data_IF_343970165580
#
_entry.id   IF_343970165580
#
_cell.length_a   1.000
_cell.length_b   1.000
_cell.length_c   1.000
_cell.angle_alpha   90.00
_cell.angle_beta   90.00
_cell.angle_gamma   90.00
#
_symmetry.space_group_name_H-M   'P 1'
#
loop_
_entity.id
_entity.type
_entity.pdbx_description
1 polymer ?
#
# COMPACT_ATOMS: atom_id res chain seq x y z
N UNK A 1 3.46 -15.54 -17.94
CA UNK A 1 2.53 -14.37 -17.01
C UNK A 1 3.24 -14.48 -15.12
N UNK A 2 3.34 -13.28 -14.85
CA UNK A 2 4.19 -12.86 -13.73
C UNK A 2 2.85 -13.36 -12.78
N UNK A 3 3.70 -14.04 -11.85
CA UNK A 3 3.15 -14.36 -10.73
C UNK A 3 1.67 -14.00 -9.86
N UNK A 4 0.84 -15.00 -10.25
CA UNK A 4 -0.68 -14.14 -9.71
C UNK A 4 -0.98 -15.73 -8.61
N UNK A 5 -0.78 -14.65 -7.23
CA UNK A 5 -1.64 -15.24 -6.34
C UNK A 5 -2.88 -15.41 -6.81
N UNK A 6 -3.51 -15.71 -7.98
CA UNK A 6 -4.53 -15.97 -8.22
C UNK A 6 -5.33 -17.27 -8.04
N UNK A 7 -6.37 -17.33 -7.36
CA UNK A 7 -7.47 -18.83 -6.67
C UNK A 7 -6.97 -19.87 -8.06
N UNK A 8 -7.04 -20.80 -7.90
CA UNK A 8 -6.55 -21.45 -8.78
C UNK A 8 -7.91 -22.59 -8.94
N UNK A 9 -8.93 -22.33 -8.11
CA UNK A 9 -10.35 -22.59 -8.46
C UNK A 9 -11.00 -21.05 -9.06
N UNK A 10 -11.56 -21.82 -10.01
CA UNK A 10 -12.58 -20.69 -11.40
C UNK A 10 -13.90 -20.09 -10.14
N UNK A 11 -14.16 -18.89 -10.26
CA UNK A 11 -15.27 -18.61 -9.24
C UNK A 11 -16.60 -19.08 -10.38
N UNK A 12 -16.58 -19.30 -11.31
CA UNK A 12 -17.77 -20.03 -12.12
C UNK A 12 -18.01 -21.63 -11.18
N UNK A 13 -17.18 -22.13 -11.24
CA UNK A 13 -16.66 -23.60 -10.42
C UNK A 13 -17.37 -23.68 -9.00
N UNK A 14 -17.27 -22.24 -8.18
CA UNK A 14 -17.92 -21.63 -7.24
C UNK A 14 -19.37 -21.59 -7.05
N UNK A 15 -19.76 -20.73 -8.05
CA UNK A 15 -21.41 -20.50 -8.09
C UNK A 15 -21.79 -21.98 -8.82
N UNK A 16 -21.56 -22.86 -9.67
CA UNK A 16 -21.88 -24.09 -10.01
C UNK A 16 -22.21 -24.63 -8.56
N UNK A 17 -21.41 -24.80 -7.90
CA UNK A 17 -21.50 -25.78 -6.50
C UNK A 17 -22.44 -24.67 -5.82
N UNK A 18 -22.79 -23.62 -6.01
CA UNK A 18 -23.58 -22.75 -4.84
C UNK A 18 -24.88 -22.60 -5.47
N UNK A 19 -25.35 -22.50 -6.78
CA UNK A 19 -26.78 -21.96 -6.77
C UNK A 19 -27.04 -23.01 -8.33
N UNK A 20 -26.14 -24.32 -8.68
CA UNK A 20 -26.43 -25.28 -10.28
C UNK A 20 -25.80 -24.62 -10.82
N UNK A 21 -24.91 -25.19 -12.15
CA UNK A 21 -24.90 -24.67 -13.50
C UNK A 21 -25.81 -25.30 -14.36
N UNK A 22 -26.11 -24.54 -14.90
CA UNK A 22 -26.99 -24.62 -16.69
C UNK A 22 -25.67 -25.60 -17.81
N UNK A 23 -24.53 -25.46 -17.46
CA UNK A 23 -23.43 -26.02 -18.16
C UNK A 23 -22.40 -26.67 -17.32
N UNK A 24 -22.19 -27.85 -17.84
CA UNK A 24 -21.14 -29.06 -18.24
C UNK A 24 -21.09 -30.16 -16.66
N UNK A 25 -21.03 -31.18 -17.20
CA UNK A 25 -20.64 -32.20 -15.95
C UNK A 25 -19.41 -32.14 -15.22
N UNK A 26 -20.18 -32.26 -13.85
CA UNK A 26 -19.28 -32.31 -12.94
C UNK A 26 -17.87 -33.38 -12.70
N UNK A 27 -17.11 -32.87 -12.83
CA UNK A 27 -16.15 -34.00 -11.90
C UNK A 27 -16.26 -32.63 -10.25
N UNK A 28 -15.91 -33.97 -9.46
CA UNK A 28 -16.26 -33.43 -7.71
C UNK A 28 -14.95 -33.23 -7.47
N UNK A 29 -14.68 -32.23 -7.67
CA UNK A 29 -13.67 -31.05 -6.89
C UNK A 29 -14.59 -30.90 -5.65
N UNK A 30 -15.54 -32.09 -4.45
CA UNK A 30 -15.28 -32.07 -3.35
C UNK A 30 -13.93 -31.02 -2.89
N UNK A 31 -14.10 -30.32 -1.87
CA UNK A 31 -13.27 -29.76 -0.41
C UNK A 31 -13.80 -31.00 0.34
N UNK A 32 -12.50 -31.82 0.03
CA UNK A 32 -12.71 -32.97 1.26
C UNK A 32 -12.99 -32.45 2.67
N UNK A 33 -14.10 -32.25 3.36
CA UNK A 33 -13.75 -31.86 4.63
C UNK A 33 -13.94 -33.04 5.74
N UNK A 34 -13.57 -34.22 4.95
CA UNK A 34 -12.99 -35.16 5.59
C UNK A 34 -10.96 -35.51 5.02
N UNK A 35 -10.76 -34.88 4.54
CA UNK A 35 -8.77 -34.54 4.60
C UNK A 35 -8.61 -34.36 5.69
N UNK A 36 -7.73 -35.37 6.28
CA UNK A 36 -7.07 -35.61 7.79
C UNK A 36 -6.19 -34.84 7.05
N UNK A 37 -5.39 -33.82 7.37
CA UNK A 37 -4.36 -33.04 7.16
C UNK A 37 -3.35 -33.17 8.53
N UNK A 38 -2.29 -33.55 8.04
CA UNK A 38 -1.12 -33.38 9.19
C UNK A 38 -0.26 -31.85 9.65
N UNK A 39 -0.14 -32.15 10.91
CA UNK A 39 0.28 -30.99 11.24
C UNK A 39 1.50 -31.07 10.88
N UNK A 40 1.55 -29.18 10.41
CA UNK A 40 2.84 -28.56 9.90
C UNK A 40 4.02 -28.64 10.34
N UNK A 41 4.96 -28.96 10.02
CA UNK A 41 6.90 -29.69 10.26
C UNK A 41 7.34 -28.58 10.14
N UNK A 42 7.73 -27.42 11.19
CA UNK A 42 8.97 -26.26 10.62
C UNK A 42 10.01 -26.82 10.42
N UNK A 43 10.47 -26.52 9.13
CA UNK A 43 11.75 -26.44 8.52
C UNK A 43 12.77 -25.20 8.80
N UNK A 44 13.38 -25.55 9.21
CA UNK A 44 14.83 -24.10 9.13
C UNK A 44 15.06 -24.57 8.29
N UNK A 45 15.17 -22.83 7.25
CA UNK A 45 15.38 -22.06 6.23
C UNK A 45 15.64 -20.81 6.07
N UNK A 46 17.09 -21.02 5.04
CA UNK A 46 17.69 -19.81 4.94
C UNK A 46 16.83 -18.51 3.81
N UNK A 47 17.58 -16.79 4.29
CA UNK A 47 17.12 -16.29 3.26
C UNK A 47 16.62 -16.73 1.78
N UNK A 48 18.08 -17.31 0.92
CA UNK A 48 17.72 -17.44 0.06
C UNK A 48 16.88 -18.74 -0.86
N UNK A 49 16.27 -19.43 0.36
CA UNK A 49 15.33 -20.03 -0.11
C UNK A 49 14.20 -19.81 -0.15
N UNK A 50 13.26 -18.36 0.42
CA UNK A 50 12.71 -17.87 -0.05
C UNK A 50 12.54 -16.47 -1.28
N UNK A 51 14.14 -16.58 -1.68
CA UNK A 51 14.37 -15.55 -2.45
C UNK A 51 13.38 -15.49 -3.63
N UNK A 52 12.78 -14.81 -4.37
CA UNK A 52 11.90 -14.74 -5.49
C UNK A 52 12.30 -13.45 -6.29
N UNK A 53 12.30 -13.83 -7.89
CA UNK A 53 12.17 -12.33 -8.18
C UNK A 53 11.60 -12.68 -9.38
N UNK A 54 11.03 -11.34 -10.45
CA UNK A 54 9.87 -11.31 -11.30
C UNK A 54 10.48 -10.10 -12.25
N UNK A 55 10.70 -10.46 -13.48
CA UNK A 55 11.19 -9.83 -14.68
C UNK A 55 10.25 -9.15 -15.31
N UNK A 56 9.83 -7.80 -15.63
CA UNK A 56 9.15 -6.57 -16.11
C UNK A 56 9.77 -6.21 -17.66
N UNK A 57 9.33 -7.03 -18.45
CA UNK A 57 10.72 -6.92 -19.94
C UNK A 57 9.83 -5.92 -20.50
N UNK A 58 9.28 -4.44 -19.91
CA UNK A 58 8.69 -3.68 -20.85
C UNK A 58 9.06 -3.11 -22.26
N UNK A 59 10.70 -3.37 -22.76
CA UNK A 59 11.34 -2.98 -23.82
C UNK A 59 10.89 -4.13 -24.87
N UNK A 60 11.06 -5.42 -24.57
CA UNK A 60 10.49 -6.27 -25.53
C UNK A 60 8.93 -6.88 -25.29
N UNK A 61 7.99 -6.88 -24.43
CA UNK A 61 6.58 -7.28 -24.14
C UNK A 61 6.08 -5.93 -23.93
N UNK A 62 4.86 -5.62 -25.59
CA UNK A 62 4.72 -4.63 -25.27
C UNK A 62 3.22 -4.76 -25.32
N UNK A 63 2.64 -6.01 -25.21
CA UNK A 63 1.14 -6.04 -24.35
C UNK A 63 1.38 -6.01 -22.91
N UNK A 64 2.37 -6.42 -22.57
CA UNK A 64 2.29 -6.11 -20.23
C UNK A 64 3.07 -4.92 -20.71
N UNK A 65 3.63 -3.86 -21.29
CA UNK A 65 3.52 -2.79 -20.87
C UNK A 65 2.32 -1.89 -21.18
N UNK A 66 1.87 -2.22 -22.20
CA UNK A 66 0.44 -1.09 -22.05
C UNK A 66 -0.70 -1.58 -20.92
N UNK A 67 -0.77 -2.46 -20.16
CA UNK A 67 -0.90 -2.97 -18.72
C UNK A 67 -0.20 -1.95 -17.60
N UNK A 68 0.75 -1.68 -17.85
CA UNK A 68 1.45 -1.01 -16.73
C UNK A 68 1.76 0.61 -17.55
N UNK A 69 1.47 1.21 -18.40
CA UNK A 69 1.72 2.76 -18.73
C UNK A 69 0.94 3.33 -18.24
N UNK A 70 0.65 4.50 -18.17
CA UNK A 70 -0.63 5.31 -17.95
C UNK A 70 -0.32 6.39 -19.02
N UNK A 71 -1.62 7.01 -19.67
CA UNK A 71 -1.85 8.09 -20.73
C UNK A 71 -0.37 9.03 -20.62
N UNK A 72 0.08 9.52 -20.14
CA UNK A 72 1.21 9.83 -20.15
C UNK A 72 2.48 9.47 -19.54
N UNK A 73 2.48 8.00 -20.52
CA UNK A 73 3.83 7.40 -20.95
C UNK A 73 4.68 6.81 -19.80
N UNK A 74 4.56 7.23 -18.54
CA UNK A 74 4.76 6.53 -17.11
C UNK A 74 4.38 5.13 -16.83
N UNK A 75 5.16 5.10 -15.73
CA UNK A 75 4.44 3.60 -15.29
C UNK A 75 3.20 3.42 -14.12
N UNK A 76 2.43 3.16 -14.24
CA UNK A 76 1.57 2.79 -12.87
C UNK A 76 2.28 2.54 -11.51
N UNK A 77 2.54 3.77 -10.77
CA UNK A 77 2.89 3.13 -9.24
C UNK A 77 2.06 1.99 -8.61
N UNK A 78 0.63 2.50 -9.29
CA UNK A 78 -0.61 1.55 -8.35
C UNK A 78 -0.74 0.42 -8.83
N UNK A 79 0.12 0.11 -9.89
CA UNK A 79 0.37 -1.40 -10.87
C UNK A 79 1.50 -2.26 -10.04
N UNK A 80 2.56 -1.16 -10.00
CA UNK A 80 3.80 -1.70 -8.88
C UNK A 80 3.60 -1.80 -7.50
N UNK A 81 2.49 -1.77 -7.04
CA UNK A 81 2.37 -1.60 -5.74
C UNK A 81 1.46 -2.70 -5.57
N UNK A 82 0.59 -3.26 -6.35
CA UNK A 82 -0.16 -4.30 -6.64
C UNK A 82 0.61 -5.43 -6.70
N UNK A 83 1.60 -5.67 -7.66
CA UNK A 83 2.70 -6.82 -7.95
C UNK A 83 3.42 -7.06 -6.60
N UNK A 84 3.94 -5.75 -5.93
CA UNK A 84 4.85 -5.88 -4.81
C UNK A 84 4.24 -6.80 -3.92
N UNK A 85 2.67 -6.20 -3.51
CA UNK A 85 2.52 -7.74 -2.28
C UNK A 85 2.04 -8.71 -2.95
N UNK A 86 1.51 -9.03 -4.00
CA UNK A 86 1.74 -10.42 -4.82
C UNK A 86 2.76 -10.90 -4.63
N UNK A 87 4.13 -10.77 -5.30
CA UNK A 87 5.55 -10.79 -4.98
C UNK A 87 5.55 -11.16 -2.92
N UNK A 88 5.24 -10.38 -2.18
CA UNK A 88 5.48 -10.69 -0.77
C UNK A 88 4.66 -11.86 -0.42
N UNK A 89 3.33 -12.01 -1.14
CA UNK A 89 2.44 -13.46 -0.67
C UNK A 89 3.16 -14.54 -1.21
N UNK A 90 4.15 -14.41 -2.83
CA UNK A 90 4.73 -15.49 -3.09
C UNK A 90 5.98 -15.99 -2.67
N UNK A 91 6.52 -15.02 -1.68
CA UNK A 91 7.84 -15.29 -1.17
C UNK A 91 7.17 -15.76 0.02
N UNK A 92 6.67 -15.20 0.92
CA UNK A 92 5.69 -16.17 1.91
C UNK A 92 4.96 -17.41 2.41
N UNK A 93 4.63 -17.63 1.02
CA UNK A 93 4.06 -19.22 0.88
C UNK A 93 5.49 -19.88 0.63
N UNK A 94 6.62 -19.69 -0.31
CA UNK A 94 7.48 -20.32 -0.77
C UNK A 94 8.55 -20.34 0.79
N UNK A 95 8.40 -19.10 1.81
CA UNK A 95 9.20 -19.21 3.00
C UNK A 95 8.33 -20.37 3.73
N UNK A 96 6.77 -20.45 4.04
CA UNK A 96 6.12 -21.64 5.12
C UNK A 96 6.30 -22.74 4.55
N UNK A 97 6.50 -22.91 2.74
CA UNK A 97 6.59 -24.31 2.70
C UNK A 97 7.08 -25.47 3.37
N UNK A 98 6.78 -26.48 3.28
CA UNK A 98 7.55 -27.75 4.22
C UNK A 98 7.70 -28.68 2.54
N UNK A 99 7.59 -28.65 2.11
CA UNK A 99 7.68 -30.02 0.67
C UNK A 99 6.55 -30.44 0.89
N UNK A 100 5.33 -30.45 1.96
CA UNK A 100 4.57 -31.74 1.81
C UNK A 100 2.63 -31.17 1.69
N UNK A 101 2.77 -31.80 0.42
CA UNK A 101 0.68 -31.47 -0.03
C UNK A 101 0.40 -31.71 0.97
N UNK A 102 0.23 -32.77 2.20
CA UNK A 102 -0.73 -33.14 3.26
C UNK A 102 -0.61 -32.09 4.53
N UNK A 103 0.44 -31.44 4.66
CA UNK A 103 0.31 -30.42 5.61
C UNK A 103 -0.59 -30.04 5.58
N UNK A 104 -1.42 -28.90 7.09
CA UNK A 104 -2.13 -27.94 6.90
C UNK A 104 -1.88 -26.94 6.15
N UNK A 105 -3.16 -26.49 5.13
CA UNK A 105 -2.82 -25.15 4.56
C UNK A 105 -2.87 -23.59 5.52
N UNK A 106 -2.08 -23.07 5.00
CA UNK A 106 -1.97 -21.39 5.45
C UNK A 106 -2.85 -20.52 4.56
N UNK A 107 -3.58 -19.94 5.41
CA UNK A 107 -3.57 -18.59 5.20
C UNK A 107 -2.59 -17.36 5.29
N UNK A 108 -1.89 -16.90 4.52
CA UNK A 108 -0.85 -15.84 4.18
C UNK A 108 -1.67 -14.30 4.04
N UNK A 109 -1.59 -13.38 4.77
CA UNK A 109 -2.66 -11.87 4.55
C UNK A 109 -1.11 -10.88 4.96
N UNK A 110 -1.69 -9.92 3.96
CA UNK A 110 -0.64 -8.92 3.76
C UNK A 110 -1.26 -7.78 5.24
N UNK A 111 -0.20 -7.79 6.34
CA UNK A 111 -1.04 -7.27 7.53
C UNK A 111 -0.18 -5.81 7.89
N UNK A 112 0.92 -5.03 7.52
CA UNK A 112 1.19 -4.16 6.64
C UNK A 112 2.44 -3.70 5.98
N UNK A 113 2.51 -3.05 5.86
CA UNK A 113 3.33 -2.44 4.49
C UNK A 113 4.55 -0.90 4.96
N UNK A 114 5.40 -1.50 5.09
CA UNK A 114 6.36 0.26 5.66
C UNK A 114 6.31 0.80 4.74
N UNK A 115 6.67 2.24 4.56
CA UNK A 115 6.86 3.42 3.96
C UNK A 115 7.50 2.49 3.04
N UNK A 116 6.94 2.99 1.33
CA UNK A 116 7.64 3.30 0.31
C UNK A 116 7.72 4.32 -0.14
N UNK A 117 9.55 4.13 -0.24
CA UNK A 117 10.22 5.41 -1.04
C UNK A 117 10.26 5.56 -2.03
N UNK A 118 10.24 6.38 -3.14
CA UNK A 118 10.86 6.24 -4.46
C UNK A 118 12.02 6.90 -4.59
N UNK A 119 13.29 5.95 -4.74
CA UNK A 119 14.73 6.72 -4.74
C UNK A 119 15.07 7.73 -5.55
N UNK A 120 14.64 7.24 -6.58
CA UNK A 120 14.72 8.03 -8.45
C UNK A 120 13.46 7.73 -8.72
N UNK A 121 13.13 8.97 -9.71
CA UNK A 121 12.49 9.33 -10.88
C UNK A 121 12.73 7.59 -11.94
N UNK A 122 11.80 7.16 -12.45
CA UNK A 122 11.93 6.12 -13.60
C UNK A 122 10.68 6.23 -14.30
N UNK A 123 11.43 6.22 -15.45
CA UNK A 123 10.87 6.10 -17.17
C UNK A 123 10.42 4.31 -17.35
N UNK A 124 9.98 4.49 -18.41
CA UNK A 124 9.76 2.71 -19.12
C UNK A 124 11.02 2.25 -19.42
N UNK A 125 11.10 1.53 -18.63
CA UNK A 125 12.27 0.45 -18.95
C UNK A 125 12.36 -0.98 -17.97
N UNK A 126 12.99 -1.71 -18.57
CA UNK A 126 12.98 -3.74 -18.12
C UNK A 126 13.10 -3.38 -16.38
N UNK A 127 12.37 -3.60 -15.96
CA UNK A 127 12.77 -3.60 -14.57
C UNK A 127 12.33 -4.82 -13.72
N UNK A 128 13.23 -5.47 -12.74
CA UNK A 128 13.37 -6.72 -11.79
C UNK A 128 12.73 -6.08 -10.52
N UNK A 129 11.89 -7.32 -10.00
CA UNK A 129 11.36 -6.92 -8.70
C UNK A 129 11.48 -8.33 -8.19
N UNK A 130 12.50 -8.06 -6.91
CA UNK A 130 13.13 -9.48 -5.81
C UNK A 130 12.64 -9.38 -4.62
N UNK A 131 12.81 -10.21 -3.70
CA UNK A 131 12.77 -10.34 -2.83
C UNK A 131 12.90 -11.52 -1.45
N UNK A 132 12.96 -11.23 -0.01
CA UNK A 132 13.90 -12.48 0.75
C UNK A 132 12.58 -12.20 1.80
N UNK A 133 12.37 -13.50 2.74
CA UNK A 133 12.65 -13.27 3.96
C UNK A 133 13.06 -12.88 4.78
N UNK A 134 13.24 -11.09 5.37
CA UNK A 134 14.42 -10.98 6.18
C UNK A 134 14.18 -11.19 8.07
N UNK A 135 13.18 -11.57 8.76
CA UNK A 135 13.00 -11.46 9.90
C UNK A 135 11.46 -12.31 9.95
N UNK A 136 11.56 -13.40 11.11
CA UNK A 136 10.54 -14.24 11.54
C UNK A 136 9.89 -13.98 12.88
N UNK A 137 8.81 -14.09 13.19
CA UNK A 137 8.40 -13.64 15.03
C UNK A 137 7.62 -15.30 14.97
N UNK A 138 6.77 -15.35 15.43
CA UNK A 138 5.98 -16.46 15.97
C UNK A 138 4.71 -16.78 14.50
N UNK A 139 3.96 -15.89 14.39
CA UNK A 139 3.96 -16.16 12.72
C UNK A 139 3.53 -15.13 12.01
N UNK A 140 4.64 -14.05 12.46
CA UNK A 140 4.68 -13.07 11.37
C UNK A 140 6.00 -12.95 10.55
N UNK A 141 6.06 -12.64 9.11
CA UNK A 141 7.21 -12.69 8.47
C UNK A 141 7.80 -11.05 7.95
N UNK A 142 8.86 -10.55 8.10
CA UNK A 142 9.18 -9.22 7.63
C UNK A 142 9.58 -9.70 5.85
N UNK A 143 9.09 -9.47 4.46
CA UNK A 143 9.55 -10.06 3.41
C UNK A 143 10.37 -8.54 3.20
N UNK A 144 11.38 -8.19 2.83
CA UNK A 144 11.94 -7.27 2.41
C UNK A 144 11.95 -7.46 0.54
N UNK A 145 11.55 -6.19 -0.28
CA UNK A 145 12.11 -6.18 -1.25
C UNK A 145 12.33 -5.01 -2.09
N UNK A 146 12.72 -5.03 -3.35
CA UNK A 146 14.09 -4.13 -4.21
C UNK A 146 13.33 -4.02 -5.64
N UNK A 147 12.89 -2.79 -6.24
CA UNK A 147 13.18 -2.66 -7.73
C UNK A 147 14.19 -2.21 -8.06
N UNK A 148 14.57 -2.96 -9.12
CA UNK A 148 15.47 -1.92 -9.72
C UNK A 148 15.32 -1.90 -11.50
N UNK A 149 15.92 -0.93 -11.58
CA UNK A 149 15.89 -0.74 -13.35
C UNK A 149 16.98 -1.77 -13.80
N UNK A 150 16.68 -2.62 -14.83
CA UNK A 150 17.45 -3.16 -15.76
C UNK A 150 18.43 -2.77 -16.95
N UNK A 151 19.47 -2.10 -16.66
CA UNK A 151 20.68 -1.84 -17.41
C UNK A 151 21.06 -2.66 -18.14
N UNK A 152 20.78 -2.74 -19.57
CA UNK A 152 21.72 -3.65 -20.87
C UNK A 152 22.83 -3.32 -20.99
N UNK A 153 23.51 -2.03 -21.08
CA UNK A 153 24.54 -1.76 -20.88
C UNK A 153 25.84 -1.80 -19.53
N UNK A 154 25.07 -2.22 -18.09
CA UNK A 154 26.13 -2.60 -17.09
C UNK A 154 26.06 -4.61 -17.30
N UNK A 155 27.16 -4.47 -17.38
CA UNK A 155 27.54 -5.90 -16.85
C UNK A 155 27.65 -6.50 -15.94
N UNK A 156 27.13 -5.42 -15.03
CA UNK A 156 27.24 -6.69 -13.30
C UNK A 156 25.12 -6.88 -12.93
N UNK A 157 25.21 -7.67 -12.15
CA UNK A 157 24.43 -8.56 -11.79
C UNK A 157 23.13 -7.53 -11.12
N UNK A 158 23.62 -6.21 -11.20
CA UNK A 158 22.56 -5.19 -10.52
C UNK A 158 22.37 -3.76 -10.63
N UNK A 159 21.48 -4.01 -11.09
CA UNK A 159 20.42 -2.53 -11.65
C UNK A 159 20.52 -1.30 -10.65
N UNK A 160 20.11 -0.20 -11.10
CA UNK A 160 20.19 0.67 -10.24
C UNK A 160 18.54 0.50 -9.38
N UNK A 161 19.07 0.80 -8.27
CA UNK A 161 17.38 0.57 -7.14
C UNK A 161 16.52 1.77 -7.47
N UNK A 162 15.38 1.68 -7.59
CA UNK A 162 14.14 2.45 -7.69
C UNK A 162 13.22 2.84 -6.74
N UNK A 163 13.11 1.49 -5.65
CA UNK A 163 12.88 1.06 -4.51
C UNK A 163 12.98 -0.04 -3.49
N UNK A 164 12.74 0.51 -2.30
CA UNK A 164 12.72 -0.80 -1.30
C UNK A 164 11.39 -0.58 -0.32
N UNK A 165 11.20 -2.11 -0.38
CA UNK A 165 9.70 -2.13 0.51
C UNK A 165 9.50 -3.37 1.08
N UNK A 166 9.07 -3.11 2.48
CA UNK A 166 9.02 -4.07 3.39
C UNK A 166 7.79 -4.41 3.79
N UNK A 167 7.03 -5.97 3.55
CA UNK A 167 6.00 -6.35 3.58
C UNK A 167 5.95 -7.24 5.24
N UNK A 168 5.16 -6.87 5.85
CA UNK A 168 4.56 -8.00 7.44
C UNK A 168 3.89 -8.92 7.35
N UNK A 169 3.80 -9.69 6.97
CA UNK A 169 2.96 -11.25 6.44
C UNK A 169 2.65 -11.88 7.68
N UNK A 170 1.39 -12.17 7.41
CA UNK A 170 0.87 -12.72 8.58
C UNK A 170 0.16 -14.28 8.09
N UNK A 171 1.18 -15.13 8.73
CA UNK A 171 0.24 -16.86 8.98
C UNK A 171 -0.60 -17.03 9.65
N UNK A 172 -1.96 -17.78 9.10
CA UNK A 172 -2.87 -18.39 9.67
C UNK A 172 -3.16 -19.46 9.42
N UNK A 173 -3.81 -20.82 10.22
CA UNK A 173 -3.86 -22.03 9.98
C UNK A 173 -5.34 -21.49 9.38
N UNK A 174 -5.23 -21.76 7.69
CA UNK A 174 -7.00 -21.94 7.15
C UNK A 174 -8.17 -22.26 7.76
N UNK A 175 -7.97 -23.38 8.64
CA UNK A 175 -9.13 -24.04 8.59
C UNK A 175 -9.56 -23.50 10.45
N UNK A 176 -8.92 -23.47 11.16
CA UNK A 176 -9.28 -22.66 12.60
C UNK A 176 -8.82 -20.97 12.55
N UNK A 177 -8.00 -20.80 11.45
CA UNK A 177 -8.60 -18.99 11.05
C UNK A 177 -7.35 -18.66 12.34
N UNK A 178 -6.78 -19.27 13.32
CA UNK A 178 -5.78 -18.85 14.43
C UNK A 178 -4.62 -18.17 14.08
N UNK A 179 -3.74 -18.05 14.40
CA UNK A 179 -2.10 -17.78 14.39
C UNK A 179 -1.33 -18.47 14.11
N UNK A 180 -1.09 -19.05 13.06
CA UNK A 180 -0.16 -20.41 12.56
C UNK A 180 1.59 -19.91 12.49
N UNK A 181 2.60 -21.08 12.94
CA UNK A 181 3.92 -20.57 13.26
C UNK A 181 4.15 -21.15 11.58
N UNK A 182 5.41 -19.91 11.83
CA UNK A 182 6.25 -20.01 10.61
C UNK A 182 7.33 -20.51 10.73
N UNK A 183 7.93 -21.20 9.21
CA UNK A 183 9.41 -21.31 9.45
C UNK A 183 10.66 -20.84 10.06
N UNK A 184 11.35 -21.11 11.24
CA UNK A 184 12.68 -20.20 11.77
C UNK A 184 13.44 -19.88 10.50
N UNK A 185 14.41 -18.82 10.62
CA UNK A 185 15.41 -18.32 9.89
C UNK A 185 16.56 -19.55 10.29
N UNK A 186 17.56 -19.89 9.47
CA UNK A 186 18.95 -19.94 9.73
C UNK A 186 19.75 -18.41 9.00
N UNK A 187 20.19 -18.00 9.93
CA UNK A 187 21.52 -16.61 9.42
C UNK A 187 22.87 -17.23 9.62
N UNK A 188 23.10 -17.60 8.36
CA UNK A 188 24.07 -18.00 7.52
C UNK A 188 26.02 -16.86 8.09
N UNK A 189 25.63 -16.07 8.02
CA UNK A 189 26.49 -14.99 7.65
C UNK A 189 25.93 -13.40 8.29
N UNK A 190 27.11 -12.23 8.57
CA UNK A 190 26.61 -11.20 9.92
C UNK A 190 26.21 -10.40 8.73
N UNK A 191 25.92 -10.41 7.32
CA UNK A 191 24.89 -9.69 6.73
C UNK A 191 23.27 -9.94 7.07
N UNK A 192 22.76 -11.08 7.13
CA UNK A 192 21.87 -12.02 7.56
C UNK A 192 21.36 -11.51 9.16
N UNK A 193 22.44 -11.40 9.79
CA UNK A 193 22.25 -11.50 10.97
C UNK A 193 21.74 -9.99 11.00
N UNK A 194 22.44 -8.74 10.67
CA UNK A 194 22.04 -7.16 10.46
C UNK A 194 20.93 -7.39 10.23
N UNK A 195 20.07 -7.85 9.06
CA UNK A 195 18.68 -8.12 8.36
C UNK A 195 17.48 -8.39 9.63
N UNK A 196 18.01 -9.19 10.34
CA UNK A 196 17.57 -9.99 10.84
C UNK A 196 17.25 -8.91 12.35
N UNK A 197 18.42 -8.24 12.66
CA UNK A 197 18.49 -6.91 14.13
C UNK A 197 17.66 -6.12 12.73
N UNK A 198 17.40 -5.82 11.93
CA UNK A 198 17.28 -4.29 11.37
C UNK A 198 15.61 -4.95 11.49
N UNK A 199 14.93 -6.09 11.28
CA UNK A 199 13.46 -6.53 11.49
C UNK A 199 12.83 -6.41 12.59
N UNK A 200 13.89 -6.82 13.68
CA UNK A 200 13.46 -6.57 15.09
C UNK A 200 13.34 -4.87 15.70
N UNK A 201 13.96 -4.11 15.14
CA UNK A 201 14.32 -2.73 15.30
C UNK A 201 13.26 -2.35 14.51
N UNK A 202 12.56 -3.05 13.30
CA UNK A 202 11.03 -2.24 12.92
C UNK A 202 9.69 -2.39 13.72
N UNK A 203 10.28 -3.76 13.89
CA UNK A 203 9.33 -4.11 14.03
C UNK A 203 8.90 -3.32 15.92
N UNK A 204 9.88 -2.91 16.87
CA UNK A 204 9.36 -2.33 17.67
C UNK A 204 9.34 -0.26 17.16
N UNK A 205 10.04 -0.01 16.62
CA UNK A 205 9.41 0.76 15.56
C UNK A 205 8.02 1.52 15.81
N UNK A 206 7.70 0.28 14.99
CA UNK A 206 5.93 0.19 14.70
C UNK A 206 5.15 0.11 16.07
N UNK A 207 5.75 -0.97 16.68
CA UNK A 207 4.91 -0.72 18.36
C UNK A 207 4.91 0.85 19.12
N UNK A 208 5.79 1.18 19.10
CA UNK A 208 6.20 2.43 19.76
C UNK A 208 5.40 3.70 19.13
N UNK A 209 5.31 3.74 17.68
CA UNK A 209 4.72 5.08 16.52
C UNK A 209 3.31 4.77 16.79
N UNK A 210 2.73 3.25 17.24
CA UNK A 210 1.78 2.96 17.56
C UNK A 210 1.07 3.48 19.00
N UNK A 211 1.81 3.44 20.26
CA UNK A 211 2.35 4.18 21.25
C UNK A 211 1.81 5.20 21.10
N UNK A 212 2.41 6.27 20.48
CA UNK A 212 2.42 7.52 20.54
C UNK A 212 1.65 8.44 19.28
N UNK A 213 0.46 7.36 18.61
CA UNK A 213 -0.61 8.24 17.69
C UNK A 213 -1.41 9.06 18.52
N UNK A 214 -1.96 10.26 17.46
CA UNK A 214 -2.59 10.93 18.52
C UNK A 214 -3.99 10.45 18.99
N UNK A 215 -4.23 9.22 18.03
CA UNK A 215 -5.76 8.55 18.49
C UNK A 215 -5.34 8.65 20.23
N UNK A 216 -4.51 8.10 20.42
CA UNK A 216 -3.79 7.73 22.12
C UNK A 216 -3.58 8.85 22.61
N UNK A 217 -2.90 9.43 22.41
CA UNK A 217 -2.44 10.85 22.94
C UNK A 217 -2.31 12.12 22.46
N UNK A 218 -2.54 12.88 23.27
CA UNK A 218 -2.73 14.45 22.54
C UNK A 218 -1.47 15.07 22.02
N UNK A 219 -1.68 15.80 21.41
CA UNK A 219 -0.62 16.46 20.36
C UNK A 219 0.28 17.53 21.52
N UNK A 220 1.65 17.35 21.14
CA UNK A 220 2.97 17.57 21.76
C UNK A 220 2.37 19.50 22.06
N UNK A 221 3.28 19.89 22.85
CA UNK A 221 3.27 21.54 23.19
C UNK A 221 3.10 22.38 22.00
N UNK A 222 4.35 21.74 20.98
CA UNK A 222 4.21 22.61 20.32
C UNK A 222 3.17 22.68 18.84
N UNK A 223 3.30 21.42 19.22
CA UNK A 223 2.15 21.21 18.07
C UNK A 223 0.69 21.56 18.29
N UNK A 224 0.39 21.65 19.73
CA UNK A 224 -0.88 22.70 20.20
C UNK A 224 -0.46 24.28 19.94
N UNK A 225 0.88 24.91 20.16
CA UNK A 225 0.75 26.44 19.23
C UNK A 225 0.64 26.60 17.93
N UNK A 226 0.78 25.15 16.70
CA UNK A 226 0.42 25.30 15.57
C UNK A 226 -0.88 25.29 15.04
N UNK A 227 -1.84 24.34 15.91
CA UNK A 227 -3.18 24.32 16.21
C UNK A 227 -3.84 25.55 16.37
N UNK A 228 -3.01 26.20 17.35
CA UNK A 228 -4.08 27.48 18.09
C UNK A 228 -3.30 28.47 16.63
N UNK A 229 -2.38 28.60 16.19
CA UNK A 229 -1.79 29.66 15.26
C UNK A 229 -2.50 29.66 13.86
N UNK A 230 -3.18 28.10 13.45
CA UNK A 230 -3.90 28.12 12.39
C UNK A 230 -5.34 28.42 12.77
N UNK A 231 -5.88 28.14 13.94
CA UNK A 231 -6.87 29.04 14.32
C UNK A 231 -7.17 30.49 13.97
N UNK A 232 -6.35 31.15 14.22
CA UNK A 232 -5.79 32.29 14.25
C UNK A 232 -5.91 32.85 13.04
N UNK A 233 -5.41 31.72 11.98
CA UNK A 233 -5.21 32.18 10.82
C UNK A 233 -6.50 31.98 10.11
N UNK A 234 -7.10 30.99 10.12
CA UNK A 234 -8.46 30.96 9.46
C UNK A 234 -9.38 32.03 9.98
N UNK A 235 -9.51 32.16 11.47
CA UNK A 235 -10.60 33.32 11.77
C UNK A 235 -10.42 34.42 11.17
N UNK A 236 -9.51 34.32 10.71
CA UNK A 236 -9.11 36.14 9.18
C UNK A 236 -9.80 36.12 8.24
N UNK A 237 -10.25 34.88 7.50
CA UNK A 237 -11.20 34.59 6.51
C UNK A 237 -12.71 34.35 6.91
N UNK A 238 -12.73 33.24 7.67
CA UNK A 238 -13.86 32.69 8.40
C UNK A 238 -14.88 33.96 9.11
N UNK A 239 -14.56 35.03 9.52
CA UNK A 239 -14.93 36.06 10.44
C UNK A 239 -16.29 37.02 9.03
N UNK A 240 -17.19 36.55 8.81
CA UNK A 240 -18.12 37.90 8.64
C UNK A 240 -17.91 39.29 8.09
N UNK A 241 -17.34 39.58 9.37
CA UNK A 241 -17.78 41.02 9.97
C UNK A 241 -16.13 41.35 9.60
N UNK A 242 -15.04 40.76 8.88
CA UNK A 242 -13.85 41.36 9.43
C UNK A 242 -13.59 41.56 7.63
N UNK A 243 -14.63 41.06 6.77
CA UNK A 243 -13.92 41.19 4.95
C UNK A 243 -12.99 40.68 4.52
N UNK A 244 -12.05 39.92 4.85
CA UNK A 244 -10.82 39.72 4.63
C UNK A 244 -11.02 38.31 3.86
N UNK A 245 -10.94 38.61 2.63
CA UNK A 245 -11.29 37.59 1.85
C UNK A 245 -10.07 36.41 1.70
N UNK A 246 -10.24 35.23 1.57
CA UNK A 246 -9.42 34.27 1.72
C UNK A 246 -7.98 34.69 0.19
N UNK A 247 -7.12 34.22 0.48
CA UNK A 247 -6.05 34.13 -0.62
C UNK A 247 -6.35 33.32 -1.67
N UNK A 248 -5.95 33.25 -2.78
CA UNK A 248 -6.65 32.35 -3.95
C UNK A 248 -5.42 31.13 -4.12
N UNK A 249 -4.13 31.20 -3.44
CA UNK A 249 -3.42 30.15 -2.80
C UNK A 249 -3.34 29.50 -2.13
N UNK A 250 -4.43 29.68 -0.94
CA UNK A 250 -5.02 28.94 0.13
C UNK A 250 -6.27 28.03 -0.02
N UNK A 251 -6.09 26.96 -0.12
CA UNK A 251 -7.60 25.67 0.08
C UNK A 251 -8.19 25.71 1.43
N UNK A 252 -9.46 25.74 1.64
CA UNK A 252 -9.89 25.05 2.76
C UNK A 252 -10.06 23.15 2.83
N UNK A 253 -9.44 22.71 4.01
CA UNK A 253 -9.15 21.38 3.60
C UNK A 253 -10.75 20.95 3.66
N UNK A 254 -12.27 20.89 3.76
CA UNK A 254 -13.02 20.63 3.94
C UNK A 254 -13.44 20.45 2.16
N UNK A 255 -12.75 20.96 1.29
CA UNK A 255 -12.99 21.65 -0.04
C UNK A 255 -11.86 20.67 -1.10
N UNK A 256 -10.79 19.96 0.02
CA UNK A 256 -10.12 19.30 -1.19
C UNK A 256 -10.45 17.83 -1.07
N UNK A 257 -11.92 17.40 -0.77
CA UNK A 257 -12.32 16.02 -0.89
C UNK A 257 -12.61 15.19 -1.90
N UNK A 258 -12.42 14.43 -2.59
CA UNK A 258 -12.56 13.64 -3.45
C UNK A 258 -12.94 12.31 -3.01
N UNK A 259 -14.67 11.30 -3.67
CA UNK A 259 -14.59 9.74 -3.26
C UNK A 259 -15.06 9.33 -3.88
N UNK A 260 -14.63 7.42 -4.26
CA UNK A 260 -15.49 6.94 -5.05
C UNK A 260 -15.67 5.38 -4.51
N UNK A 261 -16.58 5.02 -5.19
CA UNK A 261 -17.19 3.45 -4.47
C UNK A 261 -17.24 2.41 -6.11
N UNK A 262 -16.58 1.71 -5.44
CA UNK A 262 -16.23 0.23 -6.01
C UNK A 262 -16.77 -0.60 -5.43
N UNK A 263 -17.43 -1.66 -6.36
CA UNK A 263 -18.05 -2.96 -6.03
C UNK A 263 -16.61 -4.19 -6.09
N UNK A 264 -16.18 -4.82 -5.06
CA UNK A 264 -15.24 -5.67 -4.81
C UNK A 264 -15.56 -6.77 -5.80
N UNK A 265 -14.93 -7.23 -6.58
CA UNK A 265 -15.67 -8.27 -7.90
C UNK A 265 -14.55 -9.56 -7.32
N UNK A 266 -14.93 -10.84 -7.53
CA UNK A 266 -13.87 -11.65 -7.85
C UNK A 266 -12.84 -11.86 -8.42
N UNK A 267 -12.41 -11.11 -9.67
CA UNK A 267 -10.98 -11.25 -10.51
C UNK A 267 -10.00 -10.40 -9.27
N UNK A 268 -10.22 -9.76 -8.47
CA UNK A 268 -9.86 -8.65 -7.53
C UNK A 268 -9.28 -9.34 -6.27
N UNK A 269 -9.68 -10.73 -6.33
CA UNK A 269 -9.54 -11.82 -4.93
C UNK A 269 -7.89 -12.62 -4.66
N UNK A 270 -7.48 -12.61 -3.96
CA UNK A 270 -6.31 -13.59 -3.07
C UNK A 270 -7.07 -15.33 -3.52
N UNK A 271 -6.21 -16.01 -2.82
CA UNK A 271 -6.26 -17.65 -2.89
C UNK A 271 -7.08 -17.74 -1.90
N UNK A 272 -7.50 -16.90 -0.94
CA UNK A 272 -8.58 -17.40 -0.15
C UNK A 272 -9.79 -16.62 0.10
N UNK A 273 -10.67 -15.89 -1.29
CA UNK A 273 -11.46 -14.88 -1.65
C UNK A 273 -11.47 -13.84 -0.74
N UNK A 274 -10.98 -13.22 -0.58
CA UNK A 274 -10.60 -11.57 0.28
C UNK A 274 -9.90 -10.70 -0.66
N UNK A 275 -10.50 -9.77 -1.06
CA UNK A 275 -9.71 -8.66 -1.94
C UNK A 275 -8.20 -8.41 -1.62
N UNK A 276 -7.18 -8.20 -2.30
CA UNK A 276 -5.73 -8.31 -2.34
C UNK A 276 -5.48 -6.69 -1.91
N UNK A 277 -4.50 -6.74 -0.77
CA UNK A 277 -3.99 -5.57 -0.17
C UNK A 277 -3.08 -4.74 -1.41
N UNK A 278 -2.58 -5.22 -2.27
CA UNK A 278 -2.20 -4.31 -3.25
C UNK A 278 -3.00 -3.90 -3.96
N UNK A 279 -4.22 -4.24 -4.64
CA UNK A 279 -5.59 -3.89 -5.39
C UNK A 279 -5.87 -2.67 -4.26
N UNK A 280 -5.90 -2.78 -3.31
CA UNK A 280 -6.68 -1.90 -2.18
C UNK A 280 -5.71 -0.70 -2.13
N UNK A 281 -4.19 -0.50 -2.68
CA UNK A 281 -3.14 0.12 -2.42
C UNK A 281 -2.65 0.74 -4.05
N UNK A 282 -3.81 0.07 -4.82
CA UNK A 282 -3.67 0.93 -6.24
C UNK A 282 -5.32 1.46 -5.94
N UNK A 283 -6.13 1.22 -5.65
CA UNK A 283 -7.41 1.87 -6.23
C UNK A 283 -6.88 3.31 -5.55
N UNK A 284 -6.74 3.08 -4.01
CA UNK A 284 -6.23 4.19 -3.05
C UNK A 284 -5.33 5.16 -3.55
N UNK A 285 -4.30 4.98 -4.32
CA UNK A 285 -3.67 5.69 -5.31
C UNK A 285 -4.47 6.49 -6.45
N UNK A 286 -5.10 5.44 -6.87
CA UNK A 286 -5.17 6.55 -8.51
C UNK A 286 -6.25 7.38 -7.65
N UNK A 287 -7.19 7.34 -6.57
CA UNK A 287 -7.79 8.37 -6.32
C UNK A 287 -7.12 9.24 -5.38
N UNK A 288 -6.11 9.42 -4.75
CA UNK A 288 -5.31 9.96 -4.47
C UNK A 288 -4.25 10.98 -5.13
N UNK A 289 -4.34 10.38 -6.37
CA UNK A 289 -3.50 10.95 -7.64
C UNK A 289 -4.67 11.84 -7.98
N UNK A 290 -5.74 11.61 -8.30
CA UNK A 290 -6.81 12.48 -9.28
C UNK A 290 -7.13 13.62 -8.27
N UNK A 291 -6.97 13.61 -6.70
CA UNK A 291 -7.49 14.23 -5.98
C UNK A 291 -6.61 15.38 -5.74
N UNK A 292 -5.01 14.57 -5.61
CA UNK A 292 -3.77 15.78 -5.69
C UNK A 292 -3.30 16.12 -7.17
N UNK A 293 -4.18 15.83 -8.12
CA UNK A 293 -3.94 16.82 -9.76
C UNK A 293 -5.27 17.86 -9.83
N UNK A 294 -6.23 17.42 -9.00
CA UNK A 294 -7.60 18.24 -8.93
C UNK A 294 -6.91 19.59 -8.09
N UNK A 295 -6.73 19.59 -6.30
CA UNK A 295 -5.43 20.23 -5.69
C UNK A 295 -4.66 21.52 -6.37
N UNK A 296 -3.81 20.72 -7.03
CA UNK A 296 -2.82 21.42 -7.67
C UNK A 296 -2.84 22.03 -9.15
N UNK A 297 -3.90 21.30 -9.58
CA UNK A 297 -4.20 21.84 -11.20
C UNK A 297 -3.80 21.47 -12.15
N UNK A 298 -3.19 20.53 -11.79
CA UNK A 298 -1.57 19.92 -12.83
C UNK A 298 -1.31 18.21 -12.19
N UNK A 299 -0.61 17.81 -12.83
CA UNK A 299 0.02 16.51 -12.70
C UNK A 299 0.85 16.31 -11.56
N UNK A 300 0.39 16.01 -10.10
CA UNK A 300 1.65 15.70 -9.29
C UNK A 300 2.46 14.56 -9.74
N UNK A 301 4.16 14.77 -8.72
CA UNK A 301 4.86 13.89 -8.52
C UNK A 301 4.60 12.71 -7.38
N UNK A 302 4.60 11.30 -7.71
CA UNK A 302 4.23 10.74 -6.77
C UNK A 302 6.17 10.56 -5.99
N UNK A 303 5.93 10.68 -4.36
CA UNK A 303 7.46 10.54 -3.94
C UNK A 303 6.98 9.14 -2.82
N UNK A 304 6.16 9.13 -2.02
CA UNK A 304 6.07 7.92 -1.14
C UNK A 304 4.44 7.58 -0.74
N UNK A 305 4.49 6.03 0.05
CA UNK A 305 3.28 5.79 0.83
C UNK A 305 3.88 5.61 1.78
N UNK A 306 3.26 6.39 3.09
CA UNK A 306 3.74 5.83 4.23
C UNK A 306 2.98 4.38 4.96
N UNK A 307 3.92 4.52 6.05
CA UNK A 307 3.56 3.29 6.65
C UNK A 307 1.46 2.76 6.45
N UNK A 308 1.09 1.49 6.05
CA UNK A 308 -0.44 0.96 6.09
C UNK A 308 -0.38 -0.35 6.83
N UNK A 309 -1.48 -0.03 8.27
CA UNK A 309 -1.68 -1.52 8.34
C UNK A 309 -3.32 -1.78 8.04
N UNK A 310 -2.98 -3.28 7.44
CA UNK A 310 -4.30 -3.65 6.88
C UNK A 310 -5.41 -4.37 8.44
N UNK A 311 -6.27 -3.54 8.86
CA UNK A 311 -7.05 -3.44 10.16
C UNK A 311 -7.95 -5.00 9.94
N UNK A 312 -8.71 -4.59 8.62
CA UNK A 312 -9.67 -5.69 8.49
C UNK A 312 -10.10 -6.62 6.87
N UNK A 313 -10.31 -7.69 6.81
CA UNK A 313 -10.10 -8.31 5.41
C UNK A 313 -11.51 -7.57 4.98
N UNK A 314 -11.08 -7.41 3.35
CA UNK A 314 -12.53 -6.83 2.97
C UNK A 314 -12.81 -7.90 2.01
N UNK A 315 -14.41 -8.32 1.56
CA UNK A 315 -14.71 -9.52 1.19
C UNK A 315 -15.24 -9.27 0.07
N UNK A 316 -15.26 -10.42 -0.95
CA UNK A 316 -15.84 -10.02 -2.89
C UNK A 316 -17.23 -9.90 -2.31
N UNK A 317 -17.86 -8.84 -3.10
CA UNK A 317 -19.26 -8.75 -3.31
C UNK A 317 -19.27 -6.93 -2.38
N UNK A 318 -18.98 -7.04 -1.14
CA UNK A 318 -18.61 -5.59 -0.52
C UNK A 318 -18.22 -4.29 -1.27
N UNK A 319 -19.28 -3.23 -1.35
CA UNK A 319 -19.03 -1.93 -1.35
C UNK A 319 -17.81 -1.39 -1.03
N UNK A 320 -16.80 -0.82 -1.47
CA UNK A 320 -15.54 -0.34 -1.15
C UNK A 320 -15.55 1.48 -1.19
N UNK A 321 -16.28 1.65 0.11
CA UNK A 321 -16.09 3.27 -0.15
C UNK A 321 -14.63 4.16 0.00
N UNK A 322 -14.11 4.86 -0.57
CA UNK A 322 -12.89 5.56 -1.06
C UNK A 322 -13.09 7.42 -0.70
N UNK A 323 -12.37 7.72 0.24
CA UNK A 323 -12.58 9.39 -0.20
C UNK A 323 -11.16 9.70 0.75
N UNK A 324 -10.63 10.38 -0.40
CA UNK A 324 -9.86 11.33 -0.31
C UNK A 324 -9.59 12.78 0.29
N UNK A 325 -8.53 12.91 0.91
CA UNK A 325 -8.81 14.38 1.24
C UNK A 325 -6.88 15.01 1.32
N UNK A 326 -7.08 16.03 1.19
CA UNK A 326 -5.67 16.92 0.85
C UNK A 326 -5.56 17.24 2.30
N UNK A 327 -4.48 16.38 3.22
CA UNK A 327 -4.51 17.07 4.61
C UNK A 327 -3.54 17.75 5.40
N UNK A 328 -2.55 18.14 4.14
CA UNK A 328 -1.06 18.46 4.43
C UNK A 328 -0.47 19.61 3.49
N UNK A 329 -0.48 20.62 3.79
CA UNK A 329 0.62 21.57 2.21
C UNK A 329 0.71 22.74 2.98
N UNK A 330 1.58 23.18 3.34
CA UNK A 330 2.56 24.29 3.56
C UNK A 330 2.26 25.66 2.78
N UNK A 331 2.25 25.38 1.45
CA UNK A 331 2.96 26.15 0.49
C UNK A 331 3.61 26.96 0.16
N UNK A 332 3.65 28.22 -0.36
CA UNK A 332 4.95 29.00 -0.93
C UNK A 332 5.85 27.85 -1.36
N UNK A 333 7.13 28.11 -0.71
CA UNK A 333 8.31 27.32 -1.23
C UNK A 333 8.17 25.94 -0.99
N UNK A 334 7.34 25.27 0.01
CA UNK A 334 7.04 23.65 0.31
C UNK A 334 6.43 23.07 -0.94
N UNK A 335 6.99 22.55 -1.86
CA UNK A 335 6.55 21.86 -3.06
C UNK A 335 5.79 20.63 -2.53
N UNK A 336 5.79 20.04 -2.06
CA UNK A 336 5.44 18.72 -0.87
C UNK A 336 3.92 18.62 -0.26
N UNK A 337 3.64 17.89 -0.64
CA UNK A 337 1.75 17.95 0.00
C UNK A 337 1.27 16.12 0.46
N UNK A 338 0.70 16.04 1.62
CA UNK A 338 0.22 14.67 1.83
C UNK A 338 -1.17 14.57 1.85
N UNK A 339 -1.33 13.61 1.00
CA UNK A 339 -2.95 13.52 0.79
C UNK A 339 -3.29 11.82 1.41
N UNK A 340 -4.59 12.27 2.07
CA UNK A 340 -5.06 11.06 2.79
C UNK A 340 -6.21 10.21 2.31
N UNK A 341 -6.14 8.40 2.13
CA UNK A 341 -7.37 8.34 1.84
C UNK A 341 -7.66 7.18 2.70
N UNK A 342 -8.84 7.13 3.22
CA UNK A 342 -9.60 6.36 4.12
C UNK A 342 -10.67 5.53 3.61
N UNK A 343 -10.18 3.94 3.50
CA UNK A 343 -11.08 3.07 2.96
C UNK A 343 -12.24 2.27 4.19
N UNK A 344 -13.62 2.39 3.50
CA UNK A 344 -14.59 1.63 4.71
C UNK A 344 -15.52 0.91 3.81
N UNK A 345 -15.64 -0.44 4.11
CA UNK A 345 -16.52 -1.41 3.58
C UNK A 345 -17.82 -0.85 3.99
N UNK A 346 -18.80 -0.41 3.11
CA UNK A 346 -20.39 -0.31 3.48
C UNK A 346 -21.33 -1.79 3.64
N UNK A 347 -21.85 -1.99 5.42
CA UNK A 347 -22.48 -3.04 5.31
C UNK A 347 -23.88 -2.44 4.66
N UNK A 348 -24.57 -3.23 3.34
CA UNK A 348 -25.97 -2.26 3.22
C UNK A 348 -26.85 -3.10 3.76
N UNK A 349 -26.66 -4.29 4.31
CA UNK A 349 -27.67 -4.65 5.55
C UNK A 349 -28.12 -4.02 6.75
N UNK A 350 -26.87 -3.86 7.68
CA UNK A 350 -26.83 -3.31 8.47
C UNK A 350 -26.66 -1.52 8.30
N UNK A 351 -26.41 -0.74 7.25
CA UNK A 351 -26.59 0.31 7.09
C UNK A 351 -24.94 1.27 7.71
N UNK A 352 -23.89 0.19 8.38
CA UNK A 352 -22.87 0.72 8.91
C UNK A 352 -21.75 1.15 8.05
N UNK A 353 -20.72 1.75 8.04
CA UNK A 353 -19.23 2.04 7.29
C UNK A 353 -18.53 1.66 8.30
N UNK A 354 -17.78 0.60 8.16
CA UNK A 354 -16.52 0.27 8.53
C UNK A 354 -15.20 0.26 7.89
N UNK A 355 -14.23 1.23 8.65
CA UNK A 355 -13.02 1.55 7.89
C UNK A 355 -11.80 0.32 8.43
N UNK A 356 -11.35 -0.10 7.04
CA UNK A 356 -10.28 -1.06 6.59
C UNK A 356 -9.19 -0.53 7.08
N UNK A 357 -8.98 0.48 5.64
CA UNK A 357 -7.66 1.46 5.85
C UNK A 357 -7.61 2.71 6.00
N UNK A 358 -6.51 3.31 6.34
CA UNK A 358 -5.65 4.57 5.92
C UNK A 358 -4.71 4.54 4.74
N UNK A 359 -4.87 5.33 3.67
CA UNK A 359 -3.65 5.14 2.90
C UNK A 359 -3.09 6.60 3.16
N UNK A 360 -1.37 7.25 3.14
CA UNK A 360 -1.02 8.00 3.03
C UNK A 360 0.04 8.35 2.50
N UNK A 361 -0.30 9.02 0.78
CA UNK A 361 0.56 9.49 -0.04
C UNK A 361 1.14 10.75 0.09
N UNK A 362 2.31 10.80 -0.36
CA UNK A 362 3.05 12.25 -0.38
C UNK A 362 3.36 12.34 -1.74
N UNK A 363 3.04 13.51 -2.15
CA UNK A 363 3.15 13.92 -3.86
C UNK A 363 3.83 15.60 -3.96
N UNK A 364 4.76 15.72 -4.68
CA UNK A 364 5.26 17.00 -5.09
C UNK A 364 4.60 17.66 -6.08
N UNK A 365 4.56 18.73 -6.21
CA UNK A 365 4.29 19.50 -7.49
C UNK A 365 4.97 19.66 -8.49
N UNK A 366 5.00 19.98 -9.68
CA UNK A 366 5.59 19.83 -11.10
C UNK A 366 7.14 20.89 -11.43
N UNK A 367 7.03 21.69 -10.13
CA UNK A 367 7.93 22.09 -10.37
C UNK A 367 9.52 21.96 -9.93
N UNK A 368 9.32 21.31 -8.78
CA UNK A 368 10.29 20.00 -8.56
C UNK A 368 11.04 19.05 -9.73
N UNK A 369 10.45 18.70 -10.89
CA UNK A 369 10.22 18.18 -11.85
C UNK A 369 10.83 18.75 -12.92
N UNK A 370 11.30 20.52 -12.68
CA UNK A 370 11.80 20.86 -13.83
C UNK A 370 13.38 20.77 -14.06
N UNK A 371 14.10 20.65 -12.80
CA UNK A 371 15.23 20.59 -12.80
C UNK A 371 15.36 18.66 -13.74
N UNK A 372 14.44 17.95 -14.04
CA UNK A 372 14.59 16.87 -15.08
C UNK A 372 13.60 17.11 -16.39
N UNK A 373 13.43 18.14 -16.58
CA UNK A 373 13.00 18.51 -17.97
C UNK A 373 11.52 19.02 -17.93
N UNK A 374 10.63 18.81 -16.87
CA UNK A 374 8.60 19.58 -17.05
C UNK A 374 8.48 20.98 -17.58
N UNK A 375 7.29 20.47 -17.96
CA UNK A 375 6.41 21.49 -18.57
C UNK A 375 5.46 22.45 -17.67
N UNK A 376 6.18 22.28 -16.27
CA UNK A 376 5.51 23.17 -15.41
C UNK A 376 5.51 24.64 -15.56
N UNK A 377 4.44 25.30 -15.45
CA UNK A 377 4.52 27.12 -15.38
C UNK A 377 5.61 27.52 -14.68
N UNK A 378 6.24 28.60 -14.94
CA UNK A 378 7.42 29.37 -14.32
C UNK A 378 6.75 30.25 -13.13
N UNK A 379 6.85 29.72 -11.90
CA UNK A 379 6.24 30.41 -10.77
C UNK A 379 4.83 29.66 -10.28
N UNK A 380 4.28 28.57 -10.54
CA UNK A 380 3.51 27.53 -9.98
C UNK A 380 4.36 27.97 -8.23
N UNK A 381 3.06 27.68 -7.81
CA UNK A 381 2.89 27.71 -6.27
C UNK A 381 1.86 26.97 -5.63
N UNK A 382 2.28 25.51 -5.01
CA UNK A 382 1.18 24.45 -4.45
C UNK A 382 0.61 25.39 -3.54
N UNK A 383 -0.73 25.27 -3.69
CA UNK A 383 -1.81 25.68 -2.74
C UNK A 383 -1.69 25.44 -0.88
N UNK A 384 -1.79 26.40 -0.14
CA UNK A 384 -1.56 26.13 1.21
C UNK A 384 -3.18 25.48 1.72
N UNK A 385 -2.64 24.47 1.86
CA UNK A 385 -4.33 23.90 2.96
C UNK A 385 -4.56 24.11 4.02
N UNK A 386 -5.73 24.70 4.79
CA UNK A 386 -6.12 25.15 5.77
C UNK A 386 -6.83 24.48 6.45
N UNK A 387 -6.80 23.33 7.68
CA UNK A 387 -8.01 23.05 8.14
C UNK A 387 -8.80 24.20 9.29
N UNK A 388 -10.11 23.89 9.46
CA UNK A 388 -11.26 24.86 10.18
C UNK A 388 -11.80 24.27 11.08
N UNK A 389 -11.85 23.12 11.40
CA UNK A 389 -12.08 21.93 12.83
C UNK A 389 -10.98 21.45 13.27
N UNK A 390 -11.18 21.30 14.50
CA UNK A 390 -10.15 20.78 15.42
C UNK A 390 -10.03 18.98 14.68
N UNK A 391 -10.78 18.42 14.69
CA UNK A 391 -10.44 17.45 13.51
C UNK A 391 -9.71 17.78 12.06
N UNK A 392 -10.02 18.27 11.37
CA UNK A 392 -9.24 18.86 10.30
C UNK A 392 -7.36 19.13 11.23
N UNK A 393 -7.44 20.27 11.99
CA UNK A 393 -6.26 20.29 12.84
C UNK A 393 -5.48 19.05 13.19
N UNK A 394 -6.01 17.83 13.49
CA UNK A 394 -5.47 16.63 14.09
C UNK A 394 -4.69 16.11 12.76
N UNK A 395 -5.96 15.97 11.39
CA UNK A 395 -5.40 15.41 10.29
C UNK A 395 -3.78 16.28 9.62
N UNK A 396 -4.38 17.50 9.56
CA UNK A 396 -3.30 18.25 9.62
C UNK A 396 -1.72 18.11 10.50
N UNK A 397 -2.08 18.12 11.63
CA UNK A 397 -1.02 17.36 12.14
C UNK A 397 -0.01 15.98 12.03
N UNK A 398 -1.42 14.88 11.66
CA UNK A 398 -0.90 13.77 10.94
C UNK A 398 -0.17 13.65 9.63
N UNK A 399 -0.67 14.52 8.94
CA UNK A 399 -0.19 14.89 7.83
C UNK A 399 1.26 15.44 7.83
N UNK A 400 1.24 16.33 9.02
CA UNK A 400 2.90 17.09 8.81
C UNK A 400 3.72 16.39 9.35
N UNK A 401 2.81 15.31 10.37
CA UNK A 401 4.24 14.13 11.16
C UNK A 401 4.80 13.59 10.13
N UNK A 402 4.04 12.76 9.19
CA UNK A 402 4.64 11.18 8.53
C UNK A 402 5.43 12.39 7.37
N UNK A 403 4.79 13.54 6.89
CA UNK A 403 5.95 14.28 5.90
C UNK A 403 7.23 14.36 6.20
N UNK A 404 7.57 14.67 7.65
CA UNK A 404 8.91 15.34 8.37
C UNK A 404 8.83 13.89 8.74
N UNK A 405 8.68 12.70 8.85
CA UNK A 405 9.32 11.46 9.30
C UNK A 405 10.12 10.90 8.09
N UNK A 406 10.04 11.24 6.88
CA UNK A 406 10.69 10.89 6.08
C UNK A 406 10.62 11.81 4.36
#
# INVERSE_FOLDING_TARGET
>A
KVFTVRPITSWIDKLAQRHGSPTSTVSQGNADHNKKYSKRELVLKTMQQSYTEIILPFATDKALLEEYINYGGTVRHGKIMEDLDALAGAISYKHCDDGKLESSPLTIVTASVDRIDFLKPFGVSDLRLSGHVTYVGYSSMEVFMKMEEINKDKSGEHGDTILVARFTMVARDALTGKAAQVNPLLLQNDAEKKLFQMGEDHKARKRQAADTALTKRPPTQDERFLIHDLYLEYSKYDNPQLKVKKPDDVEWMADTKMSAIQIMQPQDRNIHDKIFGGYLMRLAYELAFCNASVFIKYRPTFLALDEISFRKPVSIGTFLALDSQIVFAEGGDHHSFQVMVKADVLDVRNGTRETTNHFWFTFTDPQRSQEEGGDAPKGYVTPKVMPRTYAESMLYLEGKRRRMEG
#
